data_IF_024191933344
#
_entry.id   IF_024191933344
#
_cell.length_a   1.000
_cell.length_b   1.000
_cell.length_c   1.000
_cell.angle_alpha   90.00
_cell.angle_beta   90.00
_cell.angle_gamma   90.00
#
_symmetry.space_group_name_H-M   'P 1'
#
loop_
_entity.id
_entity.type
_entity.pdbx_description
1 polymer ?
#
# COMPACT_ATOMS: atom_id res chain seq x y z
N UNK A 1 -20.63 13.92 3.89
CA UNK A 1 -19.63 14.44 3.58
C UNK A 1 -18.90 13.71 2.69
N UNK A 2 -18.72 14.41 1.26
CA UNK A 2 -18.20 13.77 -0.05
C UNK A 2 -16.65 14.11 0.67
N UNK A 3 -15.76 12.86 0.78
CA UNK A 3 -14.43 13.11 1.00
C UNK A 3 -14.04 13.54 -0.44
N UNK A 4 -13.22 14.80 -0.65
CA UNK A 4 -12.68 15.72 -1.59
C UNK A 4 -11.64 14.74 -2.58
N UNK A 5 -11.96 14.31 -3.66
CA UNK A 5 -10.47 14.07 -4.69
C UNK A 5 -9.86 14.96 -4.67
N UNK A 6 -8.47 14.28 -4.86
CA UNK A 6 -7.34 15.31 -4.40
C UNK A 6 -6.12 14.00 -5.39
N UNK A 7 -5.13 15.35 -5.42
CA UNK A 7 -4.22 14.65 -6.54
C UNK A 7 -2.64 14.96 -6.38
N UNK A 8 -1.87 14.06 -6.27
CA UNK A 8 -0.33 14.70 -5.80
C UNK A 8 0.18 15.19 -6.74
N UNK A 9 1.54 16.19 -6.08
CA UNK A 9 2.37 16.46 -6.86
C UNK A 9 2.95 15.22 -7.84
N UNK A 10 3.17 14.45 -7.78
CA UNK A 10 3.64 13.58 -8.88
C UNK A 10 2.42 12.90 -9.99
N UNK A 11 1.02 13.78 -9.24
CA UNK A 11 0.34 13.23 -10.47
C UNK A 11 -0.81 11.90 -10.41
N UNK A 12 -0.61 10.99 -9.40
CA UNK A 12 -1.55 10.23 -8.68
C UNK A 12 -2.52 10.22 -7.60
N UNK A 13 -3.35 9.85 -7.66
CA UNK A 13 -4.04 10.04 -6.61
C UNK A 13 -4.28 9.96 -5.20
N UNK A 14 -4.51 10.48 -4.74
CA UNK A 14 -3.46 11.27 -3.07
C UNK A 14 -3.72 9.86 -1.78
N UNK A 15 -4.95 9.39 -1.92
CA UNK A 15 -4.58 8.46 -0.76
C UNK A 15 -3.60 7.31 -1.77
N UNK A 16 -3.88 6.71 -2.53
CA UNK A 16 -2.82 5.65 -3.67
C UNK A 16 -1.54 6.08 -3.25
N UNK A 17 -1.18 7.47 -3.71
CA UNK A 17 0.16 8.11 -3.36
C UNK A 17 0.86 8.29 -2.03
N UNK A 18 -0.20 8.44 -1.24
CA UNK A 18 0.25 8.26 0.37
C UNK A 18 0.62 7.18 1.33
N UNK A 19 -0.66 5.98 0.99
CA UNK A 19 -0.70 4.78 1.14
C UNK A 19 0.09 3.72 1.40
N UNK A 20 0.79 4.01 -0.46
CA UNK A 20 1.25 2.72 -1.02
C UNK A 20 2.08 3.93 -1.71
N UNK A 21 2.37 4.29 -2.65
CA UNK A 21 3.18 4.39 -3.80
C UNK A 21 4.70 5.26 -2.85
N UNK A 22 4.20 6.19 -2.26
CA UNK A 22 5.39 6.71 -1.26
C UNK A 22 6.18 5.53 -0.69
N UNK A 23 5.65 5.11 0.22
CA UNK A 23 6.15 3.55 0.54
C UNK A 23 6.77 2.46 -0.09
N UNK A 24 6.08 2.08 -0.87
CA UNK A 24 7.02 1.46 -2.22
C UNK A 24 8.32 2.44 -2.60
N UNK A 25 8.20 3.00 -2.86
CA UNK A 25 9.49 3.70 -3.04
C UNK A 25 10.88 3.93 -1.96
N UNK A 26 10.40 4.51 -0.76
CA UNK A 26 10.87 4.15 0.11
C UNK A 26 11.47 2.59 0.51
N UNK A 27 10.65 1.85 0.14
CA UNK A 27 11.01 0.28 0.32
C UNK A 27 12.18 0.21 -0.65
N UNK A 28 11.84 0.47 -2.07
CA UNK A 28 12.57 0.10 -3.02
C UNK A 28 14.25 1.10 -2.58
N UNK A 29 14.13 2.63 -2.00
CA UNK A 29 15.63 3.21 -2.29
C UNK A 29 16.03 2.57 -1.04
N UNK A 30 15.55 1.65 0.12
CA UNK A 30 16.19 0.84 1.24
C UNK A 30 16.53 -0.35 1.44
N UNK A 31 15.95 -1.12 0.17
CA UNK A 31 16.47 -2.62 -0.16
C UNK A 31 17.83 -2.94 0.08
N UNK A 32 18.99 -2.38 -0.66
CA UNK A 32 19.81 -2.83 -0.46
C UNK A 32 20.71 -2.38 0.75
N UNK A 33 20.54 -1.43 0.88
CA UNK A 33 21.12 -0.65 2.32
C UNK A 33 20.25 -2.23 3.82
N UNK A 34 18.96 -2.22 3.62
CA UNK A 34 18.41 -3.27 4.77
C UNK A 34 19.07 -5.06 4.18
N UNK A 35 19.45 -5.30 2.94
CA UNK A 35 19.99 -6.78 3.03
C UNK A 35 21.39 -6.80 2.83
N UNK A 36 22.39 -5.61 2.88
CA UNK A 36 23.86 -5.22 3.20
C UNK A 36 23.69 -5.37 4.34
N UNK A 37 22.99 -4.34 5.62
CA UNK A 37 23.27 -4.37 6.87
C UNK A 37 22.19 -6.25 7.48
N UNK A 38 21.74 -6.41 6.77
CA UNK A 38 21.28 -8.07 7.61
C UNK A 38 22.54 -9.31 6.76
N UNK A 39 22.96 -9.22 6.22
CA UNK A 39 24.39 -9.48 5.92
C UNK A 39 25.70 -9.82 6.83
N UNK A 40 25.91 -8.32 7.04
CA UNK A 40 27.35 -7.95 8.24
C UNK A 40 26.70 -8.65 9.11
N UNK A 41 25.63 -8.33 9.77
CA UNK A 41 24.86 -8.51 11.36
C UNK A 41 24.54 -9.53 11.54
N UNK A 42 24.05 -10.47 10.43
CA UNK A 42 23.95 -11.95 10.66
C UNK A 42 22.46 -11.78 10.96
N UNK A 43 21.58 -10.69 11.07
CA UNK A 43 20.50 -10.62 11.95
C UNK A 43 19.50 -10.15 10.63
N UNK A 44 18.17 -10.96 10.49
CA UNK A 44 17.48 -10.92 9.56
C UNK A 44 16.56 -9.77 9.65
N UNK A 45 16.77 -8.80 8.50
CA UNK A 45 16.01 -7.72 8.11
C UNK A 45 14.20 -8.17 8.21
N UNK A 46 13.45 -6.73 8.69
CA UNK A 46 11.88 -7.28 8.87
C UNK A 46 11.06 -6.31 7.60
N UNK A 47 10.39 -6.01 6.79
CA UNK A 47 9.52 -5.28 6.58
C UNK A 47 8.18 -5.42 6.72
N UNK A 48 7.80 -4.95 7.19
CA UNK A 48 6.03 -4.81 7.93
C UNK A 48 4.92 -3.88 7.14
N UNK A 49 4.08 -4.36 6.31
CA UNK A 49 3.31 -3.28 5.43
C UNK A 49 1.98 -3.60 6.24
N UNK A 50 1.68 -2.01 6.59
CA UNK A 50 0.03 -2.43 6.59
C UNK A 50 -1.02 -2.07 6.16
N UNK A 51 -1.88 -3.29 5.83
CA UNK A 51 -3.17 -3.18 5.42
C UNK A 51 -4.36 -3.12 6.18
N UNK A 52 -5.25 -3.08 5.34
CA UNK A 52 -7.00 -3.23 6.21
C UNK A 52 -7.87 -4.00 5.69
N UNK A 53 -8.49 -4.91 6.49
CA UNK A 53 -9.98 -5.37 6.19
C UNK A 53 -10.57 -5.16 4.72
N UNK A 54 -10.51 -3.33 4.49
CA UNK A 54 -11.10 -2.61 3.75
C UNK A 54 -10.50 -3.29 2.51
N UNK A 55 -9.29 -3.42 2.32
CA UNK A 55 -8.83 -4.21 0.92
C UNK A 55 -9.62 -5.29 0.42
N UNK A 56 -10.40 -5.71 0.68
CA UNK A 56 -11.62 -6.92 0.53
C UNK A 56 -12.91 -6.24 -0.55
N UNK A 57 -12.57 -4.69 -0.41
CA UNK A 57 -14.34 -4.16 -0.51
C UNK A 57 -13.65 -3.56 -1.95
N UNK A 58 -12.75 -3.91 -2.51
CA UNK A 58 -11.99 -3.30 -3.93
C UNK A 58 -11.81 -4.50 -4.48
N UNK A 59 -12.66 -4.47 -5.78
CA UNK A 59 -13.06 -5.55 -7.08
C UNK A 59 -12.64 -4.56 -8.19
N UNK A 60 -11.85 -5.39 -9.39
CA UNK A 60 -11.86 -5.09 -10.87
C UNK A 60 -9.87 -4.52 -10.96
N UNK A 61 -10.03 -4.25 -12.12
CA UNK A 61 -8.69 -3.72 -12.71
C UNK A 61 -7.90 -2.63 -11.40
N UNK A 62 -6.90 -2.92 -11.35
CA UNK A 62 -6.05 -1.98 -10.13
C UNK A 62 -6.07 -0.58 -11.09
N UNK A 63 -4.85 -1.08 -11.99
CA UNK A 63 -4.79 0.13 -12.82
C UNK A 63 -5.79 0.95 -13.11
N UNK A 64 -6.58 0.39 -14.09
CA UNK A 64 -7.51 1.16 -14.83
C UNK A 64 -8.25 2.25 -14.02
N UNK A 65 -8.52 1.36 -12.88
CA UNK A 65 -9.50 2.44 -11.66
C UNK A 65 -8.69 3.79 -11.23
N UNK A 66 -7.37 3.43 -11.09
CA UNK A 66 -6.55 4.40 -10.60
C UNK A 66 -6.09 5.44 -11.53
N UNK A 67 -6.23 4.89 -12.89
CA UNK A 67 -6.40 6.36 -13.70
C UNK A 67 -7.62 6.75 -13.85
N UNK A 68 -8.70 5.97 -13.81
CA UNK A 68 -9.87 7.10 -13.81
C UNK A 68 -9.93 7.93 -13.17
N UNK A 69 -9.59 7.22 -11.07
CA UNK A 69 -9.69 8.34 -10.55
C UNK A 69 -8.83 9.35 -10.42
N UNK A 70 -7.55 9.23 -10.81
CA UNK A 70 -6.99 10.34 -11.41
C UNK A 70 -6.84 11.36 -11.56
N UNK A 71 -7.67 10.93 -13.22
CA UNK A 71 -7.95 11.97 -14.40
C UNK A 71 -8.88 12.18 -14.04
N UNK A 72 -10.21 11.80 -13.09
CA UNK A 72 -11.34 12.57 -12.83
C UNK A 72 -12.45 11.92 -13.78
N UNK A 73 -12.03 10.73 -14.48
CA UNK A 73 -12.75 10.32 -15.63
C UNK A 73 -14.47 9.74 -14.79
N UNK A 74 -14.18 9.30 -13.72
CA UNK A 74 -15.40 8.09 -12.86
C UNK A 74 -16.06 9.11 -11.52
N UNK A 75 -16.91 9.48 -11.09
CA UNK A 75 -17.17 9.62 -9.71
C UNK A 75 -16.02 9.10 -8.92
N UNK A 76 -15.97 10.31 -7.79
CA UNK A 76 -14.84 9.62 -7.08
C UNK A 76 -15.26 9.08 -5.74
N UNK A 77 -15.37 7.89 -5.11
CA UNK A 77 -15.03 6.96 -4.33
C UNK A 77 -14.40 6.65 -3.43
N UNK A 78 -14.08 7.78 -2.41
CA UNK A 78 -13.10 7.94 -1.44
C UNK A 78 -13.04 5.82 -0.81
N UNK A 79 -14.26 5.44 -0.02
CA UNK A 79 -13.61 4.25 0.84
C UNK A 79 -13.02 3.24 -0.14
N UNK A 80 -13.58 3.11 -1.53
CA UNK A 80 -12.90 2.10 -2.68
C UNK A 80 -11.76 3.01 -3.06
N UNK A 81 -11.36 3.98 -3.13
CA UNK A 81 -9.86 4.92 -3.64
C UNK A 81 -9.12 4.24 -2.08
N UNK A 82 -9.27 3.91 -1.05
CA UNK A 82 -8.61 3.74 0.42
C UNK A 82 -8.34 2.36 0.41
N UNK A 83 -9.49 1.31 -0.14
CA UNK A 83 -9.51 0.12 -0.42
C UNK A 83 -8.49 -0.73 -1.34
N UNK A 84 -8.17 -0.06 -2.69
CA UNK A 84 -7.26 -0.09 -3.49
C UNK A 84 -5.69 0.13 -2.87
N UNK A 85 -5.66 1.55 -2.39
CA UNK A 85 -4.26 1.63 -1.58
C UNK A 85 -3.99 0.33 -0.03
N UNK A 86 -5.10 0.02 0.08
CA UNK A 86 -4.78 -1.29 1.43
C UNK A 86 -4.48 -2.63 0.66
N UNK A 87 -5.28 -2.99 -0.60
CA UNK A 87 -5.05 -4.00 -1.82
C UNK A 87 -3.68 -3.99 -2.10
N UNK A 88 -3.30 -2.76 -2.52
CA UNK A 88 -1.37 -2.49 -3.07
C UNK A 88 -0.67 -2.95 -2.37
N UNK A 89 -1.10 -2.28 -0.54
CA UNK A 89 0.02 -2.94 0.50
C UNK A 89 0.21 -4.80 0.64
N UNK A 90 -0.47 -5.54 0.32
CA UNK A 90 -0.77 -6.78 0.12
C UNK A 90 -0.34 -7.48 -1.24
N UNK A 91 -0.65 -6.78 -1.85
CA UNK A 91 0.25 -6.91 -3.84
C UNK A 91 1.37 -6.93 -3.71
N UNK A 92 1.90 -5.57 -3.25
CA UNK A 92 3.30 -5.30 -2.97
C UNK A 92 4.42 -6.03 -2.03
N UNK A 93 3.55 -6.69 -0.99
CA UNK A 93 4.30 -7.34 0.09
C UNK A 93 4.63 -8.79 -0.72
N UNK A 94 3.68 -9.72 -1.53
CA UNK A 94 3.64 -11.02 -2.00
C UNK A 94 5.17 -10.81 -3.24
N UNK A 95 4.96 -9.79 -3.98
CA UNK A 95 5.73 -9.49 -5.03
C UNK A 95 7.68 -8.86 -4.11
N UNK A 96 7.11 -8.19 -3.22
CA UNK A 96 8.75 -8.02 -3.22
C UNK A 96 8.66 -8.97 -2.11
N UNK A 97 8.28 -10.13 -1.26
CA UNK A 97 8.89 -11.33 -1.08
C UNK A 97 9.65 -11.91 -2.13
N UNK A 98 9.00 -12.65 -2.98
CA UNK A 98 9.47 -12.89 -4.34
C UNK A 98 10.68 -12.36 -4.55
N UNK A 99 11.13 -10.96 -4.75
CA UNK A 99 12.11 -10.33 -5.27
C UNK A 99 13.27 -10.19 -4.18
N UNK A 100 12.86 -10.49 -2.78
CA UNK A 100 14.08 -10.97 -1.74
C UNK A 100 14.88 -11.71 -1.94
N UNK A 101 13.82 -12.86 -2.23
CA UNK A 101 13.91 -14.29 -2.51
C UNK A 101 15.21 -14.34 -3.86
N UNK A 102 14.52 -13.84 -4.75
CA UNK A 102 15.90 -13.80 -5.89
C UNK A 102 16.88 -13.52 -5.31
N UNK A 103 16.91 -12.37 -4.48
CA UNK A 103 18.17 -11.46 -4.42
C UNK A 103 18.97 -12.45 -3.40
N UNK A 104 18.70 -13.88 -2.83
CA UNK A 104 19.33 -14.06 -1.70
C UNK A 104 19.58 -13.19 -0.32
N UNK A 105 18.50 -12.49 0.12
CA UNK A 105 18.27 -11.45 0.97
C UNK A 105 17.92 -11.88 2.03
N UNK A 106 19.12 -11.94 3.04
CA UNK A 106 18.37 -12.13 4.09
C UNK A 106 17.22 -11.35 4.76
N UNK A 107 16.09 -10.89 4.10
CA UNK A 107 15.21 -9.68 4.74
C UNK A 107 13.53 -10.59 4.38
N UNK A 108 13.00 -10.27 4.95
CA UNK A 108 11.28 -11.03 5.02
C UNK A 108 10.22 -10.06 5.02
N UNK A 109 9.48 -9.67 4.38
CA UNK A 109 8.17 -8.77 4.09
C UNK A 109 7.01 -9.48 4.25
N UNK A 110 6.29 -8.84 4.89
CA UNK A 110 4.84 -9.02 5.58
C UNK A 110 3.90 -8.05 5.19
N UNK A 111 2.90 -8.27 5.31
CA UNK A 111 1.61 -7.69 5.58
C UNK A 111 0.79 -7.87 6.64
N UNK A 112 0.11 -6.98 7.31
CA UNK A 112 -0.98 -6.97 8.48
C UNK A 112 -1.97 -6.45 8.53
N UNK A 113 -3.32 -6.56 8.95
CA UNK A 113 -4.34 -5.88 9.44
C UNK A 113 -4.47 -5.91 10.91
N UNK A 114 -4.01 -4.31 11.09
CA UNK A 114 -4.03 -4.22 12.57
C UNK A 114 -6.06 -4.93 13.61
N UNK A 115 -7.14 -4.76 12.81
CA UNK A 115 -8.27 -5.21 13.44
C UNK A 115 -9.07 -3.55 13.07
N UNK A 116 -10.03 -3.82 13.56
CA UNK A 116 -11.02 -2.80 13.90
C UNK A 116 -10.25 -1.82 14.55
N UNK A 117 -9.94 -0.62 14.50
CA UNK A 117 -9.32 0.17 15.60
C UNK A 117 -10.19 1.17 15.63
N UNK A 118 -10.68 2.13 16.43
CA UNK A 118 -10.31 3.51 16.66
C UNK A 118 -9.37 4.78 15.80
N UNK A 119 -9.44 4.32 14.80
CA UNK A 119 -8.44 5.37 13.65
C UNK A 119 -9.41 6.91 13.69
N UNK A 120 -8.27 7.90 14.02
CA UNK A 120 -8.76 9.21 13.93
C UNK A 120 -9.52 9.95 12.30
N UNK A 121 -9.54 8.78 11.57
CA UNK A 121 -9.84 8.40 9.64
C UNK A 121 -11.29 8.93 9.70
N UNK A 122 -11.74 8.49 11.22
CA UNK A 122 -13.66 8.38 11.29
C UNK A 122 -14.08 10.09 11.87
N UNK A 123 -13.11 10.76 12.19
CA UNK A 123 -13.90 12.05 12.74
C UNK A 123 -14.92 13.06 12.06
N UNK A 124 -15.09 13.15 10.51
CA UNK A 124 -15.88 13.68 10.09
C UNK A 124 -17.21 12.99 9.07
N UNK A 125 -17.16 12.00 10.08
CA UNK A 125 -18.88 11.25 9.96
C UNK A 125 -20.03 11.32 10.68
N UNK A 126 -20.06 13.07 11.06
CA UNK A 126 -21.35 13.42 11.92
C UNK A 126 -22.47 12.42 11.25
N UNK A 127 -23.15 11.81 12.28
CA UNK A 127 -24.61 11.76 11.31
C UNK A 127 -25.21 10.14 12.70
N UNK A 128 -26.56 10.26 13.43
CA UNK A 128 -27.52 9.77 14.42
C UNK A 128 -26.98 8.26 13.95
N UNK A 129 -27.25 7.89 13.00
CA UNK A 129 -26.82 6.25 12.27
C UNK A 129 -25.78 5.93 12.19
N UNK A 130 -24.57 6.43 12.18
CA UNK A 130 -23.12 6.26 11.99
C UNK A 130 -22.65 6.40 13.74
N UNK A 131 -23.12 7.32 14.66
CA UNK A 131 -22.87 7.03 15.75
C UNK A 131 -23.49 6.11 16.65
N UNK A 132 -25.02 5.54 16.14
CA UNK A 132 -25.46 4.33 16.70
C UNK A 132 -24.75 3.06 16.62
N UNK A 133 -24.35 2.88 15.07
CA UNK A 133 -23.74 1.75 14.44
C UNK A 133 -22.37 1.43 14.98
N UNK A 134 -22.03 3.18 14.98
CA UNK A 134 -20.33 3.12 16.06
C UNK A 134 -20.52 2.19 17.55
N UNK A 135 -21.70 3.00 18.16
CA UNK A 135 -21.76 2.57 19.64
C UNK A 135 -21.95 1.41 19.44
N UNK A 136 -22.90 0.67 18.30
CA UNK A 136 -23.20 -0.94 18.38
C UNK A 136 -21.65 -1.85 18.07
N UNK A 137 -20.62 -1.33 17.39
CA UNK A 137 -19.71 -1.92 17.21
C UNK A 137 -18.34 -1.69 18.18
N UNK A 138 -18.33 -0.46 19.19
CA UNK A 138 -18.01 0.04 20.28
C UNK A 138 -16.75 -0.96 21.11
N UNK A 139 -17.94 -1.96 21.23
CA UNK A 139 -17.25 -3.92 21.50
C UNK A 139 -16.35 -4.88 20.88
N UNK A 140 -16.18 -3.87 19.11
CA UNK A 140 -14.98 -4.79 18.71
C UNK A 140 -13.80 -3.63 18.51
N UNK A 141 -14.08 -2.78 18.65
CA UNK A 141 -12.85 -1.55 18.62
C UNK A 141 -11.90 -2.11 19.62
N UNK A 142 -10.98 -2.46 18.82
CA UNK A 142 -9.19 -2.66 19.64
C UNK A 142 -9.15 -1.77 20.22
N UNK A 143 -8.24 -1.91 21.62
CA UNK A 143 -7.29 -0.96 22.35
C UNK A 143 -6.40 -0.51 21.47
N UNK A 144 -5.50 0.46 21.87
CA UNK A 144 -4.00 0.41 21.01
C UNK A 144 -2.85 -0.82 20.79
N UNK A 145 -2.92 -1.16 22.33
CA UNK A 145 -2.03 -2.23 22.23
C UNK A 145 -2.46 -3.77 21.35
N UNK A 146 -3.71 -3.72 21.17
CA UNK A 146 -4.22 -4.74 20.56
C UNK A 146 -4.40 -4.45 19.50
N UNK A 147 -4.38 -3.24 19.00
CA UNK A 147 -3.90 -2.66 17.38
C UNK A 147 -2.47 -3.33 16.94
N UNK A 148 -1.91 -3.02 17.54
CA UNK A 148 -0.55 -2.69 17.42
C UNK A 148 0.28 -4.36 17.73
N UNK A 149 -0.20 -5.37 18.47
CA UNK A 149 0.08 -6.85 18.39
C UNK A 149 0.32 -7.50 17.19
N UNK A 150 -0.49 -7.69 16.24
CA UNK A 150 -0.03 -8.08 15.05
C UNK A 150 0.88 -7.63 14.53
N UNK A 151 1.09 -6.48 14.54
CA UNK A 151 2.25 -5.59 13.86
C UNK A 151 3.77 -5.57 14.43
N UNK A 152 3.91 -5.69 16.05
CA UNK A 152 4.53 -6.38 16.56
C UNK A 152 5.07 -7.34 17.18
N UNK A 153 4.39 -8.76 16.49
CA UNK A 153 4.27 -9.81 16.41
C UNK A 153 4.81 -10.37 15.08
N UNK A 154 4.72 -9.62 14.05
CA UNK A 154 5.43 -10.01 12.62
C UNK A 154 6.48 -8.87 13.18
N UNK A 155 6.59 -7.65 13.37
CA UNK A 155 8.33 -7.36 12.96
C UNK A 155 9.00 -8.19 14.02
N UNK A 156 8.73 -8.87 15.09
CA UNK A 156 9.35 -9.12 16.20
C UNK A 156 9.32 -10.60 16.63
N UNK A 157 8.58 -11.56 16.42
CA UNK A 157 8.55 -12.73 17.16
C UNK A 157 9.57 -13.38 16.33
N UNK A 158 10.40 -14.50 17.11
CA UNK A 158 10.93 -15.69 16.52
C UNK A 158 10.48 -16.86 15.57
N UNK A 159 8.68 -16.97 16.09
CA UNK A 159 8.32 -18.17 15.15
C UNK A 159 8.28 -17.76 13.42
N UNK A 160 8.77 -16.53 13.72
CA UNK A 160 8.40 -15.43 12.02
C UNK A 160 9.85 -15.45 11.24
N UNK A 161 11.12 -16.23 11.54
CA UNK A 161 11.85 -16.08 11.27
C UNK A 161 11.93 -16.61 10.02
N UNK A 162 12.07 -15.67 8.82
CA UNK A 162 12.12 -16.79 7.56
C UNK A 162 10.76 -17.05 6.70
N UNK A 163 9.48 -16.14 7.56
CA UNK A 163 8.39 -16.49 6.91
C UNK A 163 8.25 -14.76 6.13
N UNK A 164 7.73 -14.94 5.04
CA UNK A 164 7.66 -14.10 4.17
C UNK A 164 6.62 -14.36 2.91
N UNK A 165 6.38 -12.86 2.57
CA UNK A 165 5.02 -12.88 1.76
C UNK A 165 3.50 -13.23 2.18
N UNK A 166 3.19 -13.21 3.26
CA UNK A 166 2.18 -13.78 4.10
C UNK A 166 1.39 -12.36 4.70
N UNK A 167 0.34 -12.94 5.10
CA UNK A 167 -0.69 -11.64 5.18
C UNK A 167 -1.62 -12.09 6.73
N UNK A 168 -1.54 -11.26 7.68
CA UNK A 168 -1.85 -11.86 9.03
C UNK A 168 -2.78 -10.93 9.61
N UNK A 169 -3.61 -11.28 10.73
CA UNK A 169 -4.61 -10.79 11.10
C UNK A 169 -4.22 -11.22 12.60
N UNK A 170 -5.09 -10.31 13.79
CA UNK A 170 -5.03 -11.10 15.22
C UNK A 170 -3.66 -12.22 15.77
N UNK A 171 -2.50 -11.88 15.32
CA UNK A 171 -0.90 -12.54 15.45
C UNK A 171 -1.40 -14.14 15.09
N UNK A 172 -2.44 -14.29 13.59
CA UNK A 172 -2.42 -15.23 13.14
C UNK A 172 -2.43 -15.24 11.37
N UNK A 173 -1.74 -15.76 10.74
CA UNK A 173 -1.56 -15.91 9.44
C UNK A 173 -2.88 -16.37 8.76
N UNK A 174 -3.43 -15.05 8.07
CA UNK A 174 -5.08 -14.97 7.39
C UNK A 174 -4.85 -15.08 5.77
N UNK A 175 -5.84 -15.43 5.37
CA UNK A 175 -6.19 -15.29 3.90
C UNK A 175 -6.73 -13.64 3.43
N UNK A 176 -6.02 -13.25 2.74
CA UNK A 176 -6.32 -11.83 2.02
C UNK A 176 -7.64 -12.22 0.96
N UNK A 177 -8.17 -11.22 0.55
CA UNK A 177 -8.90 -11.45 -0.53
C UNK A 177 -8.42 -12.27 -1.92
N UNK A 178 -9.28 -12.76 -2.58
CA UNK A 178 -8.86 -13.58 -3.69
C UNK A 178 -7.99 -12.40 -4.66
N UNK A 179 -8.13 -11.51 -5.35
CA UNK A 179 -7.59 -10.54 -6.02
C UNK A 179 -6.11 -10.36 -5.14
N UNK A 180 -6.40 -9.92 -4.00
CA UNK A 180 -4.54 -10.13 -3.40
C UNK A 180 -3.73 -11.09 -3.23
N UNK A 181 -4.36 -12.20 -3.58
CA UNK A 181 -3.71 -13.74 -3.81
C UNK A 181 -3.20 -13.71 -5.14
N UNK A 182 -3.82 -13.04 -6.18
CA UNK A 182 -3.22 -13.15 -7.91
C UNK A 182 -1.51 -12.66 -7.64
N UNK A 183 -0.54 -13.69 -7.92
CA UNK A 183 0.81 -13.33 -8.32
C UNK A 183 0.96 -12.29 -9.25
N UNK A 184 -0.13 -12.88 -10.66
CA UNK A 184 -0.15 -11.69 -11.61
C UNK A 184 -0.35 -10.23 -11.58
N UNK A 185 -1.49 -10.23 -10.93
CA UNK A 185 -1.97 -8.70 -9.76
C UNK A 185 -0.73 -8.18 -9.54
N UNK A 186 -0.12 -8.83 -8.44
CA UNK A 186 1.42 -8.42 -7.58
C UNK A 186 2.61 -7.82 -8.66
N UNK A 187 2.99 -8.45 -9.59
CA UNK A 187 3.63 -8.14 -10.76
C UNK A 187 3.35 -7.31 -11.45
N UNK A 188 1.73 -7.04 -12.30
CA UNK A 188 1.73 -6.02 -12.54
C UNK A 188 1.38 -4.82 -11.89
N UNK A 189 1.29 -4.40 -10.63
CA UNK A 189 0.89 -3.27 -9.99
C UNK A 189 2.94 -2.84 -9.66
N UNK A 190 3.64 -4.03 -9.11
CA UNK A 190 5.33 -3.55 -9.16
C UNK A 190 5.71 -2.79 -10.08
N UNK A 191 5.36 -3.55 -11.56
CA UNK A 191 5.80 -2.75 -12.84
C UNK A 191 5.36 -1.50 -12.96
N UNK A 192 3.90 -1.25 -12.74
CA UNK A 192 3.01 0.26 -12.83
C UNK A 192 3.69 0.97 -12.27
N UNK A 193 3.94 0.63 -10.30
CA UNK A 193 4.82 1.35 -9.53
C UNK A 193 5.96 1.91 -9.50
N UNK A 194 7.03 1.03 -10.46
CA UNK A 194 8.54 1.62 -10.71
C UNK A 194 7.71 2.62 -12.35
N UNK A 195 7.13 2.76 -12.89
CA UNK A 195 7.09 3.29 -14.03
C UNK A 195 6.73 4.43 -13.37
N UNK A 196 5.75 4.75 -12.01
CA UNK A 196 4.82 6.15 -12.09
C UNK A 196 6.23 6.74 -10.83
N UNK A 197 7.37 5.68 -10.27
CA UNK A 197 8.27 6.50 -9.58
C UNK A 197 9.49 6.47 -10.16
N UNK A 198 9.63 6.44 -11.62
CA UNK A 198 11.16 6.13 -12.21
C UNK A 198 11.06 8.03 -12.03
N UNK A 199 12.71 8.08 -11.75
CA UNK A 199 13.32 9.61 -12.21
C UNK A 199 13.49 10.08 -13.36
N UNK A 200 13.93 10.81 -13.67
CA UNK A 200 14.35 10.83 -15.42
C UNK A 200 15.54 10.42 -15.47
N UNK A 201 16.53 10.22 -14.48
CA UNK A 201 17.89 9.51 -14.76
C UNK A 201 17.51 7.96 -14.89
N UNK A 202 16.25 7.44 -14.02
CA UNK A 202 15.73 6.11 -14.40
C UNK A 202 15.45 5.66 -16.04
N UNK A 203 14.50 7.08 -16.27
CA UNK A 203 13.74 7.45 -17.81
C UNK A 203 14.91 7.00 -19.19
N UNK A 204 16.18 7.60 -19.17
CA UNK A 204 17.26 8.12 -19.69
C UNK A 204 17.55 6.70 -19.84
N UNK A 205 18.31 6.13 -18.27
CA UNK A 205 18.62 4.82 -18.65
C UNK A 205 18.35 3.58 -18.95
N UNK A 206 16.65 3.74 -18.94
CA UNK A 206 15.90 2.85 -20.02
C UNK A 206 15.30 3.27 -21.34
N UNK A 207 15.67 4.52 -21.85
CA UNK A 207 15.34 4.45 -23.18
C UNK A 207 13.95 5.43 -23.41
N UNK A 208 13.21 5.59 -22.41
CA UNK A 208 12.52 6.20 -22.69
C UNK A 208 12.29 7.82 -22.82
N UNK A 209 11.95 8.20 -23.72
CA UNK A 209 12.35 9.85 -24.20
C UNK A 209 10.78 10.65 -23.38
N UNK A 210 11.41 11.64 -22.22
CA UNK A 210 10.14 12.25 -21.96
C UNK A 210 9.41 13.23 -23.20
N UNK A 211 8.13 12.82 -22.72
CA UNK A 211 7.14 13.36 -23.50
C UNK A 211 7.33 15.65 -23.21
N UNK A 212 7.87 15.77 -24.08
CA UNK A 212 7.95 17.31 -24.02
C UNK A 212 6.64 17.62 -23.93
N UNK A 213 6.41 18.61 -22.75
CA UNK A 213 5.40 19.74 -23.07
C UNK A 213 4.98 20.34 -23.74
N UNK A 214 4.45 20.10 -25.04
CA UNK A 214 3.87 20.88 -25.83
C UNK A 214 2.92 21.84 -25.92
N UNK A 215 3.73 23.22 -25.89
CA UNK A 215 3.16 24.52 -25.86
C UNK A 215 1.88 24.52 -25.00
N UNK A 216 2.36 26.16 -23.74
CA UNK A 216 1.56 27.49 -23.64
C UNK A 216 1.56 27.76 -24.88
N UNK A 217 0.43 28.50 -24.63
CA UNK A 217 0.09 29.88 -26.06
C UNK A 217 0.25 30.86 -25.23
N UNK A 218 1.70 31.63 -26.11
CA UNK A 218 2.17 32.88 -25.51
C UNK A 218 0.71 33.61 -26.68
N UNK A 219 -0.01 34.59 -26.11
CA UNK A 219 -0.49 36.02 -26.51
C UNK A 219 -0.41 35.87 -27.81
N UNK A 220 -1.72 36.40 -28.59
CA UNK A 220 -2.10 37.58 -29.08
C UNK A 220 -3.31 38.15 -29.18
N UNK A 221 -4.28 38.95 -28.72
CA UNK A 221 -5.03 40.34 -29.07
C UNK A 221 -6.17 40.49 -28.33
#
# INVERSE_FOLDING_TARGET
MVYEHAVSEDGVEMTFATNYLGHFLLTKLLLNKMAETARETGIQGRIVNVSSHVHSWFSGDCLSYLDRITRKQIPYDATRAYALSKLANILHTKELAERLKQMGANVTANCVHPGVVRTRLNRDREGFVTDLAFFLVTKLVKTMPQAAATTCYVATHPRLVGVSGRYFADCNEALPSPLASRPHEAAQLWRASESMTATDLDRTASGVEPQLASDRPEDEK
#
